data_IF_487646456302
#
_entry.id   IF_487646456302
#
_cell.length_a   1.000
_cell.length_b   1.000
_cell.length_c   1.000
_cell.angle_alpha   90.00
_cell.angle_beta   90.00
_cell.angle_gamma   90.00
#
_symmetry.space_group_name_H-M   'P 1'
#
loop_
_entity.id
_entity.type
_entity.pdbx_description
1 polymer ?
#
# COMPACT_ATOMS: atom_id res chain seq x y z
N UNK A 1 9.12 86.54 -26.63
CA UNK A 1 9.57 85.02 -27.17
C UNK A 1 9.08 83.72 -26.78
N UNK A 2 7.70 83.61 -26.80
CA UNK A 2 7.12 82.38 -26.12
C UNK A 2 7.35 81.32 -26.35
N UNK A 3 7.74 79.76 -26.00
CA UNK A 3 8.64 78.57 -26.80
C UNK A 3 7.45 77.56 -26.17
N UNK A 4 6.26 77.10 -27.44
CA UNK A 4 5.30 75.80 -26.85
C UNK A 4 6.16 74.65 -26.65
N UNK A 5 5.08 74.33 -25.39
CA UNK A 5 4.93 72.77 -25.35
C UNK A 5 3.81 72.06 -25.84
N UNK A 6 4.13 71.11 -26.25
CA UNK A 6 3.44 70.26 -27.38
C UNK A 6 2.82 68.94 -26.50
N UNK A 7 1.40 69.00 -26.51
CA UNK A 7 0.37 68.22 -25.75
C UNK A 7 0.45 66.80 -27.15
N UNK A 8 1.10 65.40 -26.64
CA UNK A 8 0.96 64.51 -27.43
C UNK A 8 -0.41 63.57 -26.77
N UNK A 9 -1.54 63.64 -27.95
CA UNK A 9 -2.35 62.57 -27.65
C UNK A 9 -2.29 61.76 -28.87
N UNK A 10 -2.47 60.25 -28.82
CA UNK A 10 -3.56 59.41 -29.67
C UNK A 10 -3.19 57.59 -29.53
N UNK A 11 -4.01 57.21 -28.99
CA UNK A 11 -4.03 55.56 -29.63
C UNK A 11 -3.75 54.81 -28.70
N UNK A 12 -4.39 54.26 -28.26
CA UNK A 12 -4.70 52.60 -27.09
C UNK A 12 -4.75 51.82 -28.72
N UNK A 13 -3.45 51.00 -28.59
CA UNK A 13 -3.67 49.67 -29.74
C UNK A 13 -4.41 48.24 -28.47
N UNK A 14 -4.87 47.67 -29.02
CA UNK A 14 -5.44 46.48 -28.19
C UNK A 14 -4.43 45.45 -28.16
N UNK A 15 -4.74 44.67 -27.36
CA UNK A 15 -4.01 42.80 -27.26
C UNK A 15 -5.21 41.91 -27.04
N UNK A 16 -5.56 41.34 -27.60
CA UNK A 16 -6.74 39.84 -27.16
C UNK A 16 -6.06 39.29 -26.74
N UNK A 17 -7.05 38.49 -25.98
CA UNK A 17 -6.80 37.33 -24.78
C UNK A 17 -5.87 36.03 -25.15
N UNK A 18 -5.28 35.64 -24.54
CA UNK A 18 -4.95 34.20 -24.45
C UNK A 18 -4.63 33.72 -22.86
N UNK A 19 -6.00 33.39 -22.18
CA UNK A 19 -5.63 33.28 -20.49
C UNK A 19 -4.77 31.58 -21.00
N UNK A 20 -3.65 31.55 -20.21
CA UNK A 20 -3.19 30.12 -20.43
C UNK A 20 -3.64 29.60 -18.89
N UNK A 21 -4.68 28.99 -19.24
CA UNK A 21 -4.95 27.88 -18.15
C UNK A 21 -4.01 26.74 -17.52
N UNK A 22 -3.13 27.27 -16.65
CA UNK A 22 -2.33 26.77 -15.90
C UNK A 22 -3.05 25.98 -14.92
N UNK A 23 -3.22 24.57 -15.37
CA UNK A 23 -3.68 23.02 -14.47
C UNK A 23 -2.90 23.15 -13.19
N UNK A 24 -3.20 23.86 -11.91
CA UNK A 24 -2.40 23.50 -11.17
C UNK A 24 -2.83 22.27 -10.85
N UNK A 25 -2.25 21.11 -10.95
CA UNK A 25 -2.34 19.70 -9.82
C UNK A 25 -2.01 20.19 -8.86
N UNK A 26 -2.88 20.31 -7.75
CA UNK A 26 -2.66 20.14 -6.12
C UNK A 26 -2.18 19.18 -5.85
N UNK A 27 -0.87 19.00 -5.56
CA UNK A 27 -0.40 18.48 -4.22
C UNK A 27 -0.75 18.46 -3.42
N UNK A 28 -1.28 17.42 -2.92
CA UNK A 28 -1.96 17.39 -1.38
C UNK A 28 -0.77 17.37 -0.41
N UNK A 29 -0.16 17.85 0.01
CA UNK A 29 1.14 17.76 0.90
C UNK A 29 0.00 17.76 2.38
N UNK A 30 -0.09 16.35 2.73
CA UNK A 30 -0.54 15.93 4.08
C UNK A 30 0.18 16.42 5.55
N UNK A 31 0.82 17.63 5.32
CA UNK A 31 1.45 18.36 6.76
C UNK A 31 0.14 19.19 7.25
N UNK A 32 -0.93 18.85 7.70
CA UNK A 32 -1.62 19.70 8.89
C UNK A 32 -0.92 20.00 10.18
N UNK A 33 -0.60 21.07 10.42
CA UNK A 33 -0.35 21.74 11.47
C UNK A 33 -1.37 21.27 12.94
N UNK A 34 -0.36 21.08 13.90
CA UNK A 34 -0.93 20.34 15.12
C UNK A 34 -2.13 20.92 15.87
N UNK A 35 -3.39 20.46 16.04
CA UNK A 35 -4.86 21.35 16.21
C UNK A 35 -5.49 21.32 15.08
N UNK A 36 -5.62 20.72 14.17
CA UNK A 36 -6.49 21.19 12.67
C UNK A 36 -6.83 19.51 12.28
N UNK A 37 -7.16 19.07 13.32
CA UNK A 37 -8.16 17.82 13.05
C UNK A 37 -8.94 17.85 11.72
N UNK A 38 -9.31 17.39 10.66
CA UNK A 38 -10.33 17.55 9.92
C UNK A 38 -11.40 16.99 10.19
N UNK A 39 -12.45 16.79 11.14
CA UNK A 39 -13.22 16.33 11.16
C UNK A 39 -14.18 15.86 9.93
N UNK A 40 -14.33 14.70 9.91
CA UNK A 40 -15.01 14.09 8.46
C UNK A 40 -16.18 13.92 9.15
N UNK A 41 -16.83 14.58 8.65
CA UNK A 41 -18.36 15.05 9.79
C UNK A 41 -18.79 13.79 8.16
N UNK A 42 -19.10 12.42 8.83
CA UNK A 42 -19.85 11.20 8.48
C UNK A 42 -20.96 11.40 9.30
N UNK A 43 -22.28 12.05 8.25
CA UNK A 43 -23.58 11.94 8.87
C UNK A 43 -24.05 10.46 8.99
N UNK A 44 -24.89 10.55 10.00
CA UNK A 44 -25.79 9.10 10.35
C UNK A 44 -26.59 8.60 9.44
N UNK A 45 -26.24 8.41 8.38
CA UNK A 45 -26.75 7.41 7.13
C UNK A 45 -26.41 6.08 7.89
N UNK A 46 -27.10 5.13 7.70
CA UNK A 46 -27.14 4.08 8.40
C UNK A 46 -26.04 3.44 8.01
N UNK A 47 -25.15 2.70 9.53
CA UNK A 47 -23.87 2.39 9.29
C UNK A 47 -23.24 1.70 8.71
N UNK A 48 -22.85 2.06 7.81
CA UNK A 48 -21.85 1.22 6.94
C UNK A 48 -20.81 1.54 7.44
N UNK A 49 -20.62 -0.03 7.88
CA UNK A 49 -19.04 -0.21 8.54
C UNK A 49 -17.83 0.84 7.48
N UNK A 50 -17.30 1.72 8.29
CA UNK A 50 -16.04 1.92 7.86
C UNK A 50 -15.34 0.77 7.02
N UNK A 51 -15.27 0.71 5.69
CA UNK A 51 -14.94 -0.21 5.23
C UNK A 51 -12.85 -0.39 4.92
N UNK A 52 -12.71 -0.15 6.75
CA UNK A 52 -11.50 -0.19 6.92
C UNK A 52 -10.90 -1.72 6.64
N UNK A 53 -9.58 -1.41 5.49
CA UNK A 53 -9.28 -2.19 4.53
C UNK A 53 -9.16 -3.81 5.22
N UNK A 54 -9.71 -4.66 4.44
CA UNK A 54 -9.91 -6.01 4.95
C UNK A 54 -8.38 -6.89 5.35
N UNK A 55 -8.01 -6.60 6.46
CA UNK A 55 -6.84 -7.18 7.26
C UNK A 55 -6.98 -8.61 7.19
N UNK A 56 -5.84 -9.49 6.12
CA UNK A 56 -5.74 -10.59 6.98
C UNK A 56 -4.23 -10.47 7.68
N UNK A 57 -3.88 -11.56 8.57
CA UNK A 57 -2.57 -11.84 9.06
C UNK A 57 -2.34 -13.06 9.17
N UNK A 58 -0.78 -13.73 8.80
CA UNK A 58 -0.45 -15.03 9.74
C UNK A 58 0.91 -14.78 10.01
N UNK A 59 1.26 -15.55 11.01
CA UNK A 59 2.29 -15.39 12.14
C UNK A 59 2.58 -16.80 11.52
N UNK A 60 3.82 -17.54 11.19
CA UNK A 60 4.02 -18.23 10.87
C UNK A 60 5.27 -19.00 11.54
N UNK A 61 5.80 -20.10 12.17
CA UNK A 61 7.24 -20.20 12.66
C UNK A 61 7.81 -20.87 11.47
N UNK A 62 9.59 -21.12 11.89
CA UNK A 62 10.07 -21.66 11.01
C UNK A 62 9.49 -23.25 10.60
N UNK A 63 9.43 -23.94 11.61
CA UNK A 63 8.21 -25.54 11.46
C UNK A 63 7.61 -25.40 10.38
N UNK A 64 6.97 -24.15 10.76
CA UNK A 64 5.46 -24.14 9.29
C UNK A 64 4.60 -24.28 10.70
N UNK A 65 4.58 -24.46 11.49
CA UNK A 65 3.56 -24.11 12.80
C UNK A 65 2.99 -22.32 12.43
N UNK A 66 1.61 -22.61 12.87
CA UNK A 66 1.07 -21.38 13.12
C UNK A 66 1.19 -20.65 14.26
N UNK A 67 1.87 -19.54 14.73
CA UNK A 67 1.81 -18.81 15.41
C UNK A 67 0.75 -17.74 15.95
N UNK A 68 0.21 -17.48 15.00
CA UNK A 68 -1.10 -16.11 15.07
C UNK A 68 -1.49 -16.48 13.70
N UNK A 69 -3.20 -15.73 13.41
CA UNK A 69 -3.86 -15.88 12.31
C UNK A 69 -4.78 -15.56 12.85
N UNK A 70 -4.98 -14.60 11.86
CA UNK A 70 -6.44 -13.58 11.44
C UNK A 70 -7.00 -14.08 10.03
N UNK A 71 -7.79 -14.90 9.99
CA UNK A 71 -9.05 -14.48 8.83
C UNK A 71 -7.80 -15.87 7.81
N UNK A 72 -7.03 -16.37 8.35
CA UNK A 72 -6.45 -17.64 7.45
C UNK A 72 -6.84 -18.76 7.44
N UNK A 73 -6.81 -19.88 6.84
CA UNK A 73 -7.60 -21.21 6.75
C UNK A 73 -6.66 -22.23 7.01
N UNK A 74 -6.23 -22.06 8.51
CA UNK A 74 -5.27 -23.09 8.78
C UNK A 74 -5.36 -24.35 8.35
N UNK A 75 -5.95 -25.04 8.44
CA UNK A 75 -6.17 -26.91 7.64
C UNK A 75 -5.03 -26.49 6.25
N UNK A 76 -5.57 -25.53 5.21
CA UNK A 76 -4.98 -25.55 4.04
C UNK A 76 -3.10 -24.26 4.24
N UNK A 77 -2.99 -24.16 5.39
CA UNK A 77 -2.12 -23.34 5.89
C UNK A 77 -0.70 -23.60 5.80
N UNK A 78 0.13 -24.12 5.20
CA UNK A 78 1.38 -25.45 5.26
C UNK A 78 2.49 -24.86 5.02
N UNK A 79 3.47 -25.49 5.60
CA UNK A 79 5.03 -25.81 4.32
C UNK A 79 5.11 -26.74 3.33
N UNK A 80 5.19 -26.59 2.26
CA UNK A 80 5.39 -27.28 1.56
C UNK A 80 6.80 -27.88 1.49
N UNK A 81 7.72 -27.38 1.36
CA UNK A 81 9.58 -27.69 1.95
C UNK A 81 10.13 -26.36 2.39
N UNK A 82 11.56 -26.56 1.87
CA UNK A 82 12.60 -25.61 2.73
C UNK A 82 12.23 -24.45 2.42
N UNK A 83 12.16 -23.55 3.12
CA UNK A 83 11.96 -22.16 2.95
C UNK A 83 10.63 -21.56 2.26
N UNK A 84 9.20 -22.83 1.72
CA UNK A 84 8.51 -22.47 0.97
C UNK A 84 7.03 -22.97 1.44
N UNK A 85 6.48 -21.94 1.71
CA UNK A 85 5.03 -22.06 2.63
C UNK A 85 4.01 -21.96 1.76
N UNK A 86 2.84 -21.85 1.90
CA UNK A 86 1.18 -21.68 1.35
C UNK A 86 0.49 -21.33 2.48
N UNK A 87 0.13 -19.79 2.48
CA UNK A 87 -0.97 -19.38 3.82
C UNK A 87 -2.14 -19.11 2.35
N UNK A 88 -3.32 -19.74 3.54
CA UNK A 88 -4.77 -19.99 2.71
C UNK A 88 -5.67 -19.33 3.26
N UNK A 89 -6.43 -18.02 3.29
CA UNK A 89 -7.59 -16.94 3.78
C UNK A 89 -8.60 -17.59 3.05
N UNK A 90 -9.33 -18.86 2.90
CA UNK A 90 -10.18 -19.45 2.37
C UNK A 90 -10.61 -18.60 1.81
N UNK A 91 -10.52 -17.65 0.87
CA UNK A 91 -11.87 -16.58 -0.10
C UNK A 91 -10.19 -15.67 -1.21
N UNK A 92 -10.74 -15.36 -2.07
CA UNK A 92 -9.78 -14.73 -3.47
C UNK A 92 -8.59 -13.72 -2.42
N UNK A 93 -7.33 -14.00 -2.77
CA UNK A 93 -6.13 -13.02 -1.92
C UNK A 93 -5.12 -12.71 -3.46
N UNK A 94 -5.69 -12.80 -4.65
CA UNK A 94 -5.11 -12.30 -5.71
C UNK A 94 -4.30 -11.38 -6.18
N UNK A 95 -2.99 -10.82 -5.92
CA UNK A 95 -2.33 -9.66 -6.10
C UNK A 95 -3.09 -8.77 -7.37
N UNK A 96 -3.54 -9.39 -8.37
CA UNK A 96 -4.09 -8.94 -9.59
C UNK A 96 -5.40 -8.55 -9.45
N UNK A 97 -6.31 -9.22 -8.55
CA UNK A 97 -7.50 -8.45 -7.90
C UNK A 97 -7.51 -7.55 -6.96
N UNK A 98 -6.62 -6.87 -6.80
CA UNK A 98 -6.37 -5.55 -5.78
C UNK A 98 -6.01 -6.33 -4.32
N UNK A 99 -6.00 -7.01 -4.05
CA UNK A 99 -5.26 -7.36 -2.74
C UNK A 99 -3.63 -7.16 -2.60
N UNK A 100 -3.73 -6.29 -1.57
CA UNK A 100 -2.03 -5.73 -1.34
C UNK A 100 -1.45 -6.86 -0.62
N UNK A 101 -0.20 -7.02 -0.26
CA UNK A 101 0.35 -8.05 0.57
C UNK A 101 2.13 -7.57 1.15
N UNK A 102 2.37 -7.67 1.87
CA UNK A 102 3.53 -7.49 2.64
C UNK A 102 3.98 -8.72 3.31
N UNK A 103 5.33 -9.13 3.05
CA UNK A 103 5.52 -9.96 4.40
C UNK A 103 7.15 -9.71 4.80
N UNK A 104 7.33 -10.10 6.16
CA UNK A 104 8.57 -9.74 7.12
C UNK A 104 8.93 -11.06 7.25
N UNK A 105 9.81 -11.31 7.34
CA UNK A 105 10.65 -12.07 7.81
C UNK A 105 11.07 -11.97 9.69
N UNK A 106 10.96 -12.57 10.28
CA UNK A 106 11.91 -12.28 11.76
C UNK A 106 12.88 -13.05 11.77
N UNK A 107 13.76 -12.18 11.80
CA UNK A 107 15.12 -13.03 11.75
C UNK A 107 15.69 -12.81 13.43
N UNK A 108 14.95 -12.07 14.49
CA UNK A 108 15.38 -12.64 15.93
C UNK A 108 15.09 -13.42 15.95
N UNK A 109 14.01 -14.61 15.81
CA UNK A 109 13.77 -15.75 16.50
C UNK A 109 14.66 -16.98 15.59
N UNK A 110 15.05 -16.86 14.79
CA UNK A 110 16.16 -17.82 13.87
C UNK A 110 17.35 -18.11 13.97
N UNK A 111 17.96 -16.92 14.06
CA UNK A 111 19.66 -16.76 13.78
C UNK A 111 19.87 -16.61 12.90
N UNK A 112 18.94 -16.29 11.71
CA UNK A 112 19.34 -16.56 10.03
C UNK A 112 19.24 -15.03 9.69
N UNK A 113 20.34 -14.08 10.12
CA UNK A 113 20.69 -12.81 10.29
C UNK A 113 20.06 -12.09 8.88
N UNK A 114 20.20 -12.91 7.73
CA UNK A 114 20.17 -12.55 6.35
C UNK A 114 18.59 -13.27 5.60
N UNK A 115 18.18 -13.80 6.45
CA UNK A 115 17.02 -14.46 5.88
C UNK A 115 16.09 -13.34 4.96
N UNK A 116 15.48 -13.34 3.90
CA UNK A 116 14.15 -12.84 3.76
C UNK A 116 12.73 -13.44 2.95
N UNK A 117 11.72 -12.92 2.98
CA UNK A 117 10.67 -13.51 2.08
C UNK A 117 10.35 -13.04 1.49
N UNK A 118 9.62 -13.45 0.04
CA UNK A 118 8.96 -13.19 -1.14
C UNK A 118 7.76 -13.44 -0.83
N UNK A 119 6.30 -12.63 -1.70
CA UNK A 119 4.92 -13.12 -1.93
C UNK A 119 5.01 -13.53 -3.66
N UNK A 120 4.28 -14.82 -4.11
CA UNK A 120 3.44 -14.15 -5.11
C UNK A 120 2.05 -15.36 -5.02
N UNK A 121 1.55 -15.04 -6.20
CA UNK A 121 0.16 -16.03 -5.89
C UNK A 121 0.57 -16.97 -6.08
N UNK A 122 -0.51 -18.19 -5.30
CA UNK A 122 -0.11 -19.60 -5.36
C UNK A 122 -0.90 -20.28 -6.42
N UNK A 123 -0.16 -20.80 -7.32
CA UNK A 123 -0.41 -21.26 -8.21
C UNK A 123 -1.44 -22.55 -8.24
N UNK A 124 -2.61 -22.77 -8.81
CA UNK A 124 -3.73 -23.23 -8.70
C UNK A 124 -4.25 -23.46 -7.42
N UNK A 125 -4.13 -21.92 -7.17
CA UNK A 125 -5.13 -21.62 -5.26
C UNK A 125 -4.82 -20.04 -5.56
N UNK A 126 -6.37 -19.66 -5.81
CA UNK A 126 -6.48 -18.05 -5.91
C UNK A 126 -6.80 -17.74 -4.46
N UNK A 127 -7.13 -18.65 -3.55
CA UNK A 127 -7.65 -18.18 -1.77
C UNK A 127 -6.41 -18.56 -1.21
N UNK A 128 -4.84 -18.67 -1.47
CA UNK A 128 -3.20 -18.63 -1.10
C UNK A 128 -2.28 -18.06 -1.90
N UNK A 129 -1.82 -17.26 -0.64
CA UNK A 129 -0.29 -16.89 -1.39
C UNK A 129 0.86 -17.74 -0.80
N UNK A 130 1.24 -17.83 -1.74
CA UNK A 130 3.03 -18.38 -1.89
C UNK A 130 4.17 -17.66 -1.18
N UNK A 131 4.87 -18.16 0.02
CA UNK A 131 5.77 -17.55 0.38
C UNK A 131 7.26 -18.69 0.23
N UNK A 132 8.13 -17.42 -0.28
CA UNK A 132 9.43 -18.34 -0.11
C UNK A 132 10.77 -17.41 0.71
N UNK A 133 11.28 -17.89 1.20
CA UNK A 133 12.26 -17.57 2.33
C UNK A 133 13.80 -18.44 1.50
N UNK A 134 14.55 -17.07 1.93
CA UNK A 134 15.82 -17.60 1.61
C UNK A 134 16.83 -16.57 2.20
N UNK A 135 18.25 -17.50 2.16
CA UNK A 135 19.48 -16.18 2.53
C UNK A 135 19.92 -16.61 0.95
N UNK A 136 21.36 -16.09 1.20
CA UNK A 136 21.95 -15.64 -0.02
C UNK A 136 22.60 -16.68 -1.06
N UNK A 137 22.56 -18.18 -0.02
CA UNK A 137 22.97 -18.97 -0.84
C UNK A 137 21.90 -20.27 -0.59
N UNK A 138 21.26 -20.61 -0.01
CA UNK A 138 19.65 -21.55 0.02
C UNK A 138 18.74 -20.88 0.55
N UNK A 139 17.53 -21.73 0.26
CA UNK A 139 16.27 -21.91 0.72
C UNK A 139 16.09 -21.92 2.09
N UNK A 140 15.45 -21.12 3.09
CA UNK A 140 15.57 -21.54 4.67
C UNK A 140 14.56 -21.58 4.77
N UNK A 141 14.85 -22.27 6.07
CA UNK A 141 13.21 -21.84 6.73
C UNK A 141 12.71 -21.11 7.72
N UNK A 142 12.03 -19.96 7.68
CA UNK A 142 12.04 -18.99 9.10
C UNK A 142 10.89 -18.83 9.23
N UNK A 143 10.70 -18.15 10.55
CA UNK A 143 9.61 -17.24 10.92
C UNK A 143 9.06 -16.05 10.18
N UNK A 144 7.98 -15.79 9.98
CA UNK A 144 7.74 -14.74 9.63
C UNK A 144 5.93 -13.96 9.95
N UNK A 145 5.87 -12.88 9.64
CA UNK A 145 4.71 -12.25 9.24
C UNK A 145 3.99 -11.94 8.25
N UNK A 146 2.95 -12.35 7.68
CA UNK A 146 2.11 -11.49 6.36
C UNK A 146 1.22 -11.19 6.69
N UNK A 147 1.14 -9.96 5.60
CA UNK A 147 0.25 -9.23 5.85
C UNK A 147 -0.94 -9.14 4.34
N UNK A 148 -1.82 -8.88 4.62
CA UNK A 148 -2.59 -8.50 3.03
C UNK A 148 -4.24 -7.85 3.50
N UNK A 149 -4.56 -7.51 2.69
CA UNK A 149 -4.83 -6.46 2.36
C UNK A 149 -6.21 -5.85 1.30
N UNK A 150 -7.12 -5.26 1.28
CA UNK A 150 -7.97 -4.84 -0.29
C UNK A 150 -8.47 -3.44 0.43
#
# INVERSE_FOLDING_TARGET
>A
MDRSVAAIALTCLGIALSSVAVAQTTRQDNNTLPGQERALSVAPGSVQPTRGVVFLTAAINSDGSIAGCFGCNTANTKRLGAGIYQIDFGHNVQAIKGWSRWVQADTLTIGAENAWCNTADRAGNDNAVWVNCQTSSAPVDASFFLFVAR
#
